data_IF_027894116882
#
_entry.id   IF_027894116882
#
_cell.length_a   1.000
_cell.length_b   1.000
_cell.length_c   1.000
_cell.angle_alpha   90.00
_cell.angle_beta   90.00
_cell.angle_gamma   90.00
#
_symmetry.space_group_name_H-M   'P 1'
#
loop_
_entity.id
_entity.type
_entity.pdbx_description
1 polymer ?
#
# COMPACT_ATOMS: atom_id res chain seq x y z
N UNK A 1 -5.43 -18.17 10.72
CA UNK A 1 -6.35 -17.77 11.01
C UNK A 1 -7.88 -17.99 10.69
N UNK A 2 -7.13 -17.06 9.22
CA UNK A 2 -8.89 -17.31 8.44
C UNK A 2 -8.89 -18.10 7.65
N UNK A 3 -8.24 -19.38 7.08
CA UNK A 3 -8.42 -20.37 6.73
C UNK A 3 -9.17 -21.39 7.63
N UNK A 4 -9.14 -20.94 9.05
CA UNK A 4 -9.73 -21.79 9.67
C UNK A 4 -11.46 -21.54 10.15
N UNK A 5 -11.93 -20.21 9.72
CA UNK A 5 -13.16 -19.43 9.55
C UNK A 5 -13.38 -18.55 8.54
N UNK A 6 -14.52 -19.16 7.34
CA UNK A 6 -14.19 -18.33 6.36
C UNK A 6 -15.52 -17.70 5.99
N UNK A 7 -16.39 -17.48 7.14
CA UNK A 7 -17.19 -16.20 7.51
C UNK A 7 -16.60 -15.51 8.14
N UNK A 8 -15.94 -15.69 8.44
CA UNK A 8 -15.38 -14.30 9.27
C UNK A 8 -13.84 -13.31 8.66
N UNK A 9 -14.36 -11.99 8.68
CA UNK A 9 -13.84 -11.06 7.76
C UNK A 9 -13.08 -9.97 9.47
N UNK A 10 -11.51 -10.10 9.01
CA UNK A 10 -10.84 -9.14 10.00
C UNK A 10 -10.53 -8.09 9.17
N UNK A 11 -10.80 -6.97 9.58
CA UNK A 11 -10.30 -5.68 9.14
C UNK A 11 -9.67 -5.04 10.25
N UNK A 12 -8.22 -4.75 9.50
CA UNK A 12 -7.19 -3.78 10.49
C UNK A 12 -6.54 -2.74 9.85
N UNK A 13 -5.94 -2.22 10.83
CA UNK A 13 -5.23 -0.58 10.20
C UNK A 13 -4.08 -0.90 11.75
N UNK A 14 -2.95 -0.58 10.19
CA UNK A 14 -0.99 -0.71 10.46
C UNK A 14 -0.72 0.02 9.81
N UNK A 15 0.71 0.62 10.49
CA UNK A 15 1.91 1.80 9.20
C UNK A 15 3.19 0.67 10.02
N UNK A 16 2.54 -0.88 9.94
CA UNK A 16 3.94 -1.69 9.97
C UNK A 16 3.75 -2.27 8.73
N UNK A 17 5.02 -1.90 8.22
CA UNK A 17 5.41 -2.77 6.54
C UNK A 17 5.44 -4.02 6.34
N UNK A 18 6.30 -4.78 7.66
CA UNK A 18 6.48 -6.30 7.96
C UNK A 18 4.80 -6.58 8.19
N UNK A 19 3.91 -6.31 8.61
CA UNK A 19 2.66 -6.66 8.52
C UNK A 19 2.10 -6.30 7.27
N UNK A 20 2.23 -5.43 6.29
CA UNK A 20 2.01 -5.53 5.38
C UNK A 20 2.29 -7.18 3.97
N UNK A 21 3.88 -7.15 4.43
CA UNK A 21 4.65 -8.39 3.74
C UNK A 21 3.45 -9.57 3.85
N UNK A 22 2.66 -10.05 5.10
CA UNK A 22 2.29 -10.69 5.39
C UNK A 22 1.08 -11.26 4.40
N UNK A 23 0.54 -10.35 3.87
CA UNK A 23 -0.22 -9.50 2.53
C UNK A 23 -0.39 -10.13 1.21
N UNK A 24 -1.28 -10.46 0.31
CA UNK A 24 -1.41 -10.15 -1.17
C UNK A 24 -2.11 -8.56 -1.44
N UNK A 25 -1.38 -8.25 -2.70
CA UNK A 25 -1.72 -6.67 -2.65
C UNK A 25 -3.30 -6.25 -3.00
N UNK A 26 -3.96 -7.41 -3.08
CA UNK A 26 -5.39 -7.12 -3.86
C UNK A 26 -6.69 -6.94 -1.86
N UNK A 27 -5.68 -7.70 -0.83
CA UNK A 27 -6.22 -7.49 0.65
C UNK A 27 -5.86 -6.24 1.10
N UNK A 28 -4.69 -5.90 0.72
CA UNK A 28 -4.22 -4.38 1.17
C UNK A 28 -4.98 -3.19 0.81
N UNK A 29 -5.40 -1.94 1.53
CA UNK A 29 -5.93 -0.63 1.11
C UNK A 29 -5.00 0.14 1.90
N UNK A 30 -3.86 1.01 0.61
CA UNK A 30 -3.62 2.15 1.38
C UNK A 30 -4.71 3.41 1.51
N UNK A 31 -4.39 4.26 2.80
CA UNK A 31 -5.18 5.03 3.46
C UNK A 31 -4.03 6.18 3.41
N UNK A 32 -4.89 7.13 2.28
CA UNK A 32 -3.65 8.19 1.74
C UNK A 32 -4.18 10.09 1.81
N UNK A 33 -3.21 10.95 2.06
CA UNK A 33 -3.98 11.64 1.58
C UNK A 33 -3.25 12.39 -0.02
N UNK A 34 -4.36 12.11 -0.35
CA UNK A 34 -3.73 13.28 -2.02
C UNK A 34 -3.58 14.49 -2.30
N UNK A 35 -1.90 14.94 -2.57
CA UNK A 35 -1.38 15.88 -2.34
C UNK A 35 -2.12 16.88 -3.46
N UNK A 36 -2.96 16.90 -4.10
CA UNK A 36 -3.51 17.66 -5.35
C UNK A 36 -4.85 18.41 -4.49
N UNK A 37 -5.75 17.55 -3.95
CA UNK A 37 -6.74 18.38 -3.39
C UNK A 37 -7.17 17.73 -1.66
N UNK A 38 -6.08 17.82 -0.98
CA UNK A 38 -5.97 17.11 0.36
C UNK A 38 -6.92 16.51 0.71
N UNK A 39 -7.96 15.49 0.04
CA UNK A 39 -8.37 14.65 0.86
C UNK A 39 -8.28 13.62 0.89
N UNK A 40 -8.51 12.89 1.92
CA UNK A 40 -8.35 11.41 2.32
C UNK A 40 -8.73 10.21 0.92
N UNK A 41 -7.84 9.14 0.55
CA UNK A 41 -8.14 8.10 -0.65
C UNK A 41 -8.01 7.12 -0.13
N UNK A 42 -8.93 5.79 -0.41
CA UNK A 42 -8.48 4.43 0.17
C UNK A 42 -8.42 3.99 -1.14
N UNK A 43 -7.42 2.90 -1.94
CA UNK A 43 -6.47 2.62 -2.97
C UNK A 43 -6.19 1.41 -2.40
N UNK A 44 -6.65 0.55 -2.96
CA UNK A 44 -6.50 -0.97 -3.15
C UNK A 44 -4.44 -0.89 -3.83
N UNK A 45 -3.85 -1.81 -2.79
CA UNK A 45 -2.23 -2.06 -3.68
C UNK A 45 -2.55 -2.67 -5.21
N UNK A 46 -3.39 -3.66 -5.50
CA UNK A 46 -2.96 -4.43 -6.81
C UNK A 46 -3.95 -3.58 -7.83
N UNK A 47 -4.36 -2.34 -7.68
CA UNK A 47 -4.85 -1.03 -8.49
C UNK A 47 -3.63 -0.25 -9.24
N UNK A 48 -3.14 -0.38 -8.11
CA UNK A 48 -1.64 0.93 -8.64
C UNK A 48 -0.53 0.06 -9.65
N UNK A 49 -0.06 0.71 -10.82
CA UNK A 49 0.67 -0.05 -11.78
C UNK A 49 1.99 -0.15 -11.24
N UNK A 50 2.55 0.88 -10.57
CA UNK A 50 3.83 0.76 -9.59
C UNK A 50 3.82 -0.14 -9.08
N UNK A 51 2.92 -1.07 -7.63
CA UNK A 51 3.11 -2.40 -7.35
C UNK A 51 3.04 -3.53 -8.48
N UNK A 52 2.34 -3.49 -8.93
CA UNK A 52 2.33 -4.37 -10.19
C UNK A 52 3.95 -4.44 -10.69
N UNK A 53 4.35 -3.60 -11.21
CA UNK A 53 5.53 -3.32 -11.32
C UNK A 53 6.55 -3.79 -10.38
N UNK A 54 7.01 -3.51 -9.47
CA UNK A 54 7.90 -3.96 -8.09
C UNK A 54 7.79 -4.74 -7.50
N UNK A 55 6.94 -5.67 -7.68
CA UNK A 55 6.49 -6.81 -6.49
C UNK A 55 7.44 -8.41 -7.46
N UNK A 56 8.06 -7.79 -8.15
CA UNK A 56 9.05 -8.95 -8.71
C UNK A 56 10.78 -8.96 -8.20
N UNK A 57 11.04 -7.57 -7.16
CA UNK A 57 12.21 -7.05 -6.59
C UNK A 57 12.37 -6.67 -5.36
N UNK A 58 10.80 -5.71 -4.70
CA UNK A 58 10.71 -5.56 -3.50
C UNK A 58 9.44 -6.67 -2.78
N UNK A 59 9.51 -6.69 -1.53
CA UNK A 59 8.39 -6.43 -0.68
C UNK A 59 7.55 -5.79 -0.86
N UNK A 60 5.96 -6.37 -0.39
CA UNK A 60 4.91 -5.45 -0.48
C UNK A 60 4.67 -4.30 0.58
N UNK A 61 5.58 -4.18 1.80
CA UNK A 61 5.95 -3.55 2.78
C UNK A 61 6.78 -2.48 1.95
N UNK A 62 8.36 -2.70 1.46
CA UNK A 62 8.46 -2.27 0.91
C UNK A 62 8.77 -0.88 -0.24
N UNK A 63 7.28 -1.52 -1.17
CA UNK A 63 6.85 -0.97 -2.46
C UNK A 63 6.05 0.08 -1.24
N UNK A 64 4.98 -0.14 -0.15
CA UNK A 64 3.98 0.24 0.34
C UNK A 64 4.79 1.84 1.18
N UNK A 65 5.47 1.25 1.64
CA UNK A 65 6.93 2.25 2.53
C UNK A 65 7.82 3.64 1.31
N UNK A 66 8.07 2.77 0.23
CA UNK A 66 9.15 3.75 -0.62
C UNK A 66 8.19 4.16 -1.68
N UNK A 67 7.39 3.53 -2.60
CA UNK A 67 7.11 4.33 -3.83
C UNK A 67 5.65 5.03 -3.36
N UNK A 68 4.97 5.03 -2.71
CA UNK A 68 3.55 5.54 -2.37
C UNK A 68 3.82 6.88 -1.33
N UNK A 69 4.66 6.64 -0.43
CA UNK A 69 5.11 8.06 0.64
C UNK A 69 5.53 8.68 0.13
N UNK A 70 6.50 8.43 -0.84
CA UNK A 70 7.26 9.95 -1.55
C UNK A 70 6.31 10.00 -3.00
N UNK A 71 6.17 11.27 -3.02
CA UNK A 71 5.98 11.89 -4.03
C UNK A 71 6.91 12.01 -4.72
N UNK A 72 6.68 12.08 -6.29
CA UNK A 72 7.96 12.52 -7.01
C UNK A 72 8.59 13.68 -6.39
N UNK A 73 10.10 13.77 -6.20
CA UNK A 73 10.78 14.58 -5.52
C UNK A 73 10.45 16.25 -6.33
N UNK A 74 9.81 17.11 -5.30
CA UNK A 74 9.98 18.45 -6.44
C UNK A 74 11.15 17.96 -7.65
N UNK A 75 11.53 18.27 -8.37
CA UNK A 75 12.38 18.47 -9.01
C UNK A 75 13.34 19.41 -8.96
N UNK A 76 14.44 19.18 -7.80
CA UNK A 76 15.70 20.53 -7.49
C UNK A 76 15.36 21.90 -8.55
N UNK A 77 14.96 22.90 -8.43
CA UNK A 77 15.06 23.75 -9.12
C UNK A 77 16.54 24.18 -8.55
N UNK A 78 17.51 23.62 -9.00
CA UNK A 78 18.92 24.86 -8.93
C UNK A 78 18.86 25.63 -10.46
#
# INVERSE_FOLDING_TARGET
LIERRPSTQVVLTSHSPYLVDAFEPHEVTWCHRDPEDNRVRLTRLDTLPEVQRSLSVFSLGEIWTGALETPPAAAESR
#
